data_IF_064700369289
#
_entry.id   IF_064700369289
#
_cell.length_a   1.000
_cell.length_b   1.000
_cell.length_c   1.000
_cell.angle_alpha   90.00
_cell.angle_beta   90.00
_cell.angle_gamma   90.00
#
_symmetry.space_group_name_H-M   'P 1'
#
loop_
_entity.id
_entity.type
_entity.pdbx_description
1 polymer ?
#
# COMPACT_ATOMS: atom_id res chain seq x y z
N UNK A 1 10.63 -4.57 -2.49
CA UNK A 1 9.47 -5.15 -3.21
C UNK A 1 8.62 -5.34 -2.06
N UNK A 2 7.51 -4.83 -1.83
CA UNK A 2 6.69 -4.35 -0.36
C UNK A 2 5.78 -5.99 0.04
N UNK A 3 6.31 -6.83 -0.27
CA UNK A 3 5.23 -8.46 0.18
C UNK A 3 4.56 -8.77 -0.91
N UNK A 4 4.15 -10.42 -0.51
CA UNK A 4 3.54 -10.98 -1.94
C UNK A 4 4.28 -11.34 -2.86
N UNK A 5 5.24 -11.57 -2.82
CA UNK A 5 6.63 -11.86 -3.70
C UNK A 5 5.99 -13.14 -4.61
N UNK A 6 5.82 -13.96 -4.12
CA UNK A 6 5.14 -15.68 -4.37
C UNK A 6 3.40 -15.60 -3.68
N UNK A 7 3.02 -16.79 -4.68
CA UNK A 7 1.23 -16.64 -4.28
C UNK A 7 1.09 -17.73 -3.15
N UNK A 8 2.24 -18.63 -3.04
CA UNK A 8 1.78 -19.43 -1.49
C UNK A 8 3.06 -19.91 -1.13
N UNK A 9 4.46 -19.25 -0.83
CA UNK A 9 5.01 -19.18 -0.15
C UNK A 9 6.01 -20.45 -0.50
N UNK A 10 5.84 -20.84 -1.63
CA UNK A 10 7.04 -22.24 -1.90
C UNK A 10 8.17 -21.66 -2.47
N UNK A 11 8.99 -22.92 -2.16
CA UNK A 11 10.20 -22.95 -2.10
C UNK A 11 10.48 -22.89 -4.28
N UNK A 12 9.67 -23.43 -4.71
CA UNK A 12 10.09 -23.33 -6.42
C UNK A 12 9.72 -21.93 -7.01
N UNK A 13 8.79 -21.09 -5.77
CA UNK A 13 7.94 -19.53 -6.57
C UNK A 13 8.95 -18.85 -6.16
N UNK A 14 9.76 -18.86 -5.00
CA UNK A 14 10.89 -18.56 -4.35
C UNK A 14 11.88 -18.32 -5.73
N UNK A 15 12.31 -19.73 -6.06
CA UNK A 15 13.17 -19.47 -6.87
C UNK A 15 13.51 -19.06 -8.17
N UNK A 16 11.70 -18.85 -8.81
CA UNK A 16 11.31 -18.23 -9.86
C UNK A 16 11.52 -16.93 -9.66
N UNK A 17 11.07 -16.19 -8.31
CA UNK A 17 11.51 -14.48 -8.25
C UNK A 17 12.95 -14.42 -7.98
N UNK A 18 14.17 -15.61 -7.40
CA UNK A 18 15.83 -15.12 -7.44
C UNK A 18 15.96 -15.52 -8.86
N UNK A 19 15.35 -15.80 -10.03
CA UNK A 19 15.95 -16.36 -11.33
C UNK A 19 15.26 -14.46 -12.13
N UNK A 20 14.16 -14.13 -11.78
CA UNK A 20 14.18 -12.54 -12.01
C UNK A 20 14.98 -11.54 -11.33
N UNK A 21 15.20 -11.36 -9.99
CA UNK A 21 16.09 -10.48 -9.31
C UNK A 21 17.40 -10.63 -9.90
N UNK A 22 18.11 -11.75 -9.49
CA UNK A 22 19.36 -11.91 -9.87
C UNK A 22 19.50 -11.57 -11.78
N UNK A 23 18.91 -11.38 -12.50
CA UNK A 23 18.80 -10.56 -13.79
C UNK A 23 19.20 -9.30 -13.78
N UNK A 24 18.67 -8.54 -12.41
CA UNK A 24 18.39 -7.14 -12.33
C UNK A 24 19.67 -6.22 -12.10
N UNK A 25 19.85 -5.55 -12.80
CA UNK A 25 21.41 -5.03 -12.49
C UNK A 25 20.92 -3.53 -11.31
N UNK A 26 19.85 -3.71 -10.67
CA UNK A 26 19.93 -2.93 -9.45
C UNK A 26 19.57 -3.45 -8.01
N UNK A 27 20.14 -3.32 -7.20
CA UNK A 27 19.46 -4.07 -6.03
C UNK A 27 17.80 -3.95 -5.57
N UNK A 28 17.45 -5.04 -5.08
CA UNK A 28 16.12 -5.68 -4.58
C UNK A 28 15.81 -5.91 -3.33
N UNK A 29 15.28 -5.17 -2.32
CA UNK A 29 14.94 -5.16 -1.00
C UNK A 29 13.27 -5.68 -0.98
N UNK A 30 13.39 -7.21 -0.14
CA UNK A 30 12.74 -7.94 -0.10
C UNK A 30 11.40 -7.40 1.16
N UNK A 31 10.42 -7.35 1.37
CA UNK A 31 10.15 -7.98 2.11
C UNK A 31 8.73 -8.71 2.14
N UNK A 32 8.64 -9.44 2.99
CA UNK A 32 7.47 -10.90 3.12
C UNK A 32 6.26 -10.02 3.17
N UNK A 33 5.30 -10.14 2.48
CA UNK A 33 4.36 -10.48 2.83
C UNK A 33 3.14 -11.79 3.12
N UNK A 34 1.91 -11.69 3.19
CA UNK A 34 1.53 -12.78 4.04
C UNK A 34 1.60 -14.10 2.80
N UNK A 35 1.30 -13.79 1.51
CA UNK A 35 1.76 -15.40 0.98
C UNK A 35 2.95 -15.86 0.93
N UNK A 36 3.79 -15.18 1.28
CA UNK A 36 5.29 -15.67 1.11
C UNK A 36 5.30 -16.46 2.27
N UNK A 37 4.65 -16.84 3.08
CA UNK A 37 4.48 -17.78 4.41
C UNK A 37 3.42 -18.82 4.23
N UNK A 38 2.26 -19.48 3.03
CA UNK A 38 1.52 -19.56 3.31
C UNK A 38 2.07 -21.06 3.39
N UNK A 39 3.15 -21.54 3.09
CA UNK A 39 3.93 -22.66 3.15
C UNK A 39 4.03 -23.28 4.09
N UNK A 40 4.25 -22.07 4.95
CA UNK A 40 4.80 -22.67 6.41
C UNK A 40 4.87 -21.06 7.66
N UNK A 41 3.95 -20.89 8.65
CA UNK A 41 4.37 -19.76 8.75
C UNK A 41 5.77 -19.30 9.67
N UNK A 42 7.02 -20.25 9.56
CA UNK A 42 8.23 -19.83 9.90
C UNK A 42 8.84 -18.85 8.25
N UNK A 43 8.19 -19.08 7.75
CA UNK A 43 8.68 -18.42 6.69
C UNK A 43 10.08 -19.15 6.08
N UNK A 44 10.32 -20.18 6.33
CA UNK A 44 11.53 -21.24 6.13
C UNK A 44 11.66 -21.07 4.77
N UNK A 45 10.92 -20.90 3.57
CA UNK A 45 11.31 -20.98 1.96
C UNK A 45 11.46 -19.22 1.70
N UNK A 46 11.04 -18.56 2.36
CA UNK A 46 11.40 -17.43 2.29
C UNK A 46 12.70 -17.22 2.62
N UNK A 47 13.03 -17.39 3.93
CA UNK A 47 14.02 -16.89 4.65
C UNK A 47 15.64 -17.98 3.72
N UNK A 48 15.10 -18.91 3.50
CA UNK A 48 16.48 -19.88 2.58
C UNK A 48 16.72 -19.16 1.54
N UNK A 49 15.63 -18.31 0.88
CA UNK A 49 16.17 -17.84 -0.35
C UNK A 49 16.08 -15.90 -0.65
N UNK A 50 16.17 -15.74 0.80
CA UNK A 50 15.93 -14.54 0.30
C UNK A 50 16.33 -13.24 1.35
N UNK A 51 16.98 -14.76 3.07
CA UNK A 51 17.47 -13.90 3.79
C UNK A 51 16.67 -13.52 5.16
N UNK A 52 16.56 -12.34 5.73
CA UNK A 52 16.20 -12.21 6.87
C UNK A 52 14.75 -11.20 6.66
N UNK A 53 13.68 -11.92 7.60
CA UNK A 53 12.35 -11.17 7.04
C UNK A 53 12.06 -9.35 7.25
N UNK A 54 13.35 -9.44 8.31
CA UNK A 54 13.17 -7.83 9.05
C UNK A 54 14.87 -7.89 8.80
N UNK A 55 14.93 -6.32 8.40
CA UNK A 55 16.41 -5.73 8.62
C UNK A 55 16.19 -4.02 7.90
N UNK A 56 17.66 -3.61 8.42
CA UNK A 56 17.65 -2.13 8.15
C UNK A 56 18.95 -1.97 7.55
N UNK A 57 18.91 -1.48 6.18
CA UNK A 57 20.53 -0.96 5.47
C UNK A 57 20.28 0.65 5.14
N UNK A 58 21.14 1.19 4.23
CA UNK A 58 21.69 2.69 3.71
C UNK A 58 21.04 2.37 2.28
N UNK A 59 20.08 3.51 2.13
CA UNK A 59 20.28 3.43 0.38
C UNK A 59 20.25 4.93 0.14
N UNK A 60 21.41 5.28 -0.46
CA UNK A 60 21.59 6.71 -0.42
C UNK A 60 22.08 7.72 0.84
N UNK A 61 21.35 8.44 0.90
CA UNK A 61 20.84 9.56 2.36
C UNK A 61 19.64 8.43 3.68
N UNK A 62 18.93 7.72 3.19
CA UNK A 62 17.63 7.05 3.38
C UNK A 62 18.49 6.21 4.09
N UNK A 63 17.96 5.66 4.98
CA UNK A 63 17.69 4.64 6.38
C UNK A 63 16.77 3.33 5.95
N UNK A 64 17.01 2.50 5.17
CA UNK A 64 16.00 1.93 4.44
C UNK A 64 15.65 0.82 5.91
N UNK A 65 14.56 0.64 6.33
CA UNK A 65 13.42 -0.38 7.23
C UNK A 65 12.70 -0.93 6.44
N UNK A 66 13.24 -2.61 6.74
CA UNK A 66 12.16 -3.80 6.39
C UNK A 66 11.58 -4.34 7.57
N UNK A 67 10.33 -4.50 8.15
CA UNK A 67 9.66 -4.41 8.63
C UNK A 67 8.90 -5.53 8.52
N UNK A 68 8.91 -6.69 9.49
CA UNK A 68 8.05 -8.14 9.20
C UNK A 68 6.87 -7.95 9.69
N UNK A 69 5.51 -7.44 9.35
CA UNK A 69 4.77 -7.85 9.89
C UNK A 69 3.81 -8.93 10.77
N UNK A 70 4.11 -10.12 10.17
CA UNK A 70 3.48 -11.09 10.81
C UNK A 70 4.28 -11.71 12.03
N UNK A 71 5.67 -10.91 12.41
CA UNK A 71 6.21 -12.07 12.97
C UNK A 71 5.57 -12.39 14.44
N UNK A 72 4.85 -11.27 14.86
CA UNK A 72 3.53 -11.78 15.84
C UNK A 72 2.87 -13.73 15.63
N UNK A 73 2.71 -13.64 14.84
CA UNK A 73 1.87 -15.05 14.20
C UNK A 73 3.20 -16.28 14.56
N UNK A 74 4.47 -15.97 14.20
CA UNK A 74 5.27 -16.73 14.25
C UNK A 74 5.91 -16.71 15.60
N UNK A 75 5.56 -16.02 16.38
CA UNK A 75 5.55 -15.88 17.71
C UNK A 75 4.41 -17.24 18.61
N UNK A 76 3.11 -17.13 17.97
CA UNK A 76 2.19 -18.00 18.20
C UNK A 76 1.53 -17.10 19.37
N UNK A 77 1.60 -15.63 18.90
CA UNK A 77 0.33 -14.80 19.73
C UNK A 77 -0.80 -15.26 18.44
N UNK A 78 -2.31 -14.70 18.54
CA UNK A 78 -3.29 -14.57 18.08
C UNK A 78 -3.99 -13.15 18.39
N UNK A 79 -4.34 -12.73 16.98
CA UNK A 79 -5.42 -11.49 17.19
C UNK A 79 -6.78 -11.76 18.13
N UNK A 80 -6.99 -12.73 18.57
CA UNK A 80 -8.28 -12.57 19.45
C UNK A 80 -9.06 -12.82 18.33
N UNK A 81 -10.77 -12.61 18.72
CA UNK A 81 -11.95 -12.18 18.34
C UNK A 81 -12.61 -10.99 18.09
N UNK A 82 -11.47 -9.99 18.21
CA UNK A 82 -11.64 -8.83 17.96
C UNK A 82 -11.79 -8.01 16.69
N UNK A 83 -12.92 -7.89 16.63
CA UNK A 83 -13.71 -7.33 14.86
C UNK A 83 -13.02 -6.04 14.28
N UNK A 84 -11.75 -6.35 14.80
CA UNK A 84 -10.61 -4.68 13.66
C UNK A 84 -10.06 -5.61 12.61
N UNK A 85 -10.21 -5.46 11.85
CA UNK A 85 -9.39 -5.86 10.43
C UNK A 85 -7.68 -5.10 10.21
N UNK A 86 -6.96 -6.90 10.66
CA UNK A 86 -5.69 -6.51 10.74
C UNK A 86 -5.70 -5.86 11.91
N UNK A 87 -5.27 -5.90 12.86
CA UNK A 87 -5.08 -5.28 14.31
C UNK A 87 -3.94 -5.75 14.31
N UNK A 88 -2.70 -4.87 14.93
CA UNK A 88 -1.27 -4.82 15.43
C UNK A 88 -1.00 -5.26 16.51
N UNK A 89 -0.61 -6.28 16.29
CA UNK A 89 -0.01 -7.08 17.77
C UNK A 89 1.31 -7.32 18.10
N UNK A 90 1.44 -5.91 19.24
CA UNK A 90 3.25 -6.40 19.57
C UNK A 90 4.08 -7.56 19.50
N UNK A 91 5.00 -7.22 19.45
CA UNK A 91 5.93 -8.29 18.87
C UNK A 91 7.35 -8.25 19.26
N UNK A 92 7.80 -9.16 19.33
CA UNK A 92 9.81 -8.88 19.39
C UNK A 92 10.25 -7.79 18.61
N UNK A 93 9.89 -8.23 17.31
CA UNK A 93 10.23 -6.88 16.27
C UNK A 93 10.35 -5.60 16.57
N UNK A 94 9.02 -5.54 17.45
CA UNK A 94 8.70 -3.99 17.20
C UNK A 94 9.73 -3.24 18.41
N UNK A 95 10.60 -3.95 19.35
CA UNK A 95 11.88 -3.95 20.07
C UNK A 95 13.07 -3.64 19.20
N UNK A 96 12.85 -4.96 18.07
CA UNK A 96 14.44 -4.31 17.30
C UNK A 96 14.14 -3.22 16.88
N UNK A 97 13.18 -3.09 16.11
CA UNK A 97 12.78 -1.57 15.39
C UNK A 97 12.62 -0.28 16.57
N UNK A 98 11.99 0.26 17.59
CA UNK A 98 12.66 0.92 18.46
C UNK A 98 13.82 1.00 18.87
N UNK A 99 15.04 0.10 18.76
CA UNK A 99 16.51 -0.04 19.03
C UNK A 99 16.97 0.64 17.85
N UNK A 100 16.41 -0.11 17.02
CA UNK A 100 17.16 0.51 15.33
C UNK A 100 16.98 1.87 15.10
N UNK A 101 15.28 2.68 14.97
CA UNK A 101 15.38 3.74 14.98
C UNK A 101 16.11 4.71 15.95
N UNK A 102 16.08 4.71 17.83
CA UNK A 102 16.94 5.18 18.15
C UNK A 102 18.41 4.95 18.48
N UNK A 103 19.29 4.10 17.87
CA UNK A 103 20.32 4.21 17.43
C UNK A 103 20.65 5.25 16.23
N UNK A 104 19.90 5.97 15.76
CA UNK A 104 19.79 6.89 14.67
C UNK A 104 19.97 8.40 14.97
N UNK A 105 20.68 9.58 14.36
CA UNK A 105 20.78 10.72 14.30
C UNK A 105 19.14 11.21 14.43
N UNK A 106 18.53 11.86 14.83
CA UNK A 106 17.11 12.84 15.10
C UNK A 106 16.75 13.13 13.84
N UNK A 107 17.92 13.54 12.94
CA UNK A 107 17.82 14.26 11.52
C UNK A 107 17.90 13.27 10.61
N UNK A 108 17.96 11.79 10.77
CA UNK A 108 18.52 10.65 9.60
C UNK A 108 16.79 10.54 9.31
N UNK A 109 17.15 10.68 7.85
CA UNK A 109 15.71 10.21 7.06
C UNK A 109 15.48 8.83 6.71
N UNK A 110 14.14 8.60 7.30
CA UNK A 110 14.35 7.19 7.26
C UNK A 110 13.05 6.25 6.46
N UNK A 111 12.97 5.66 5.61
CA UNK A 111 11.74 5.14 4.60
C UNK A 111 11.39 3.46 5.26
N UNK A 112 10.64 3.53 5.66
CA UNK A 112 9.51 2.42 6.54
C UNK A 112 9.32 1.69 4.92
N UNK A 113 9.58 0.51 4.65
CA UNK A 113 8.92 -1.07 3.93
C UNK A 113 8.12 -2.11 4.62
N UNK A 114 6.73 -2.17 4.50
CA UNK A 114 6.25 -3.27 5.21
C UNK A 114 5.43 -3.88 4.80
N UNK A 115 4.29 -5.28 4.38
CA UNK A 115 3.42 -5.10 3.80
C UNK A 115 2.22 -4.91 3.83
N UNK A 116 1.39 -4.97 5.44
CA UNK A 116 0.73 -4.39 5.94
C UNK A 116 0.46 -2.97 6.09
N UNK A 117 -0.52 -2.25 6.01
CA UNK A 117 -0.38 -1.13 6.20
C UNK A 117 -1.10 -1.02 7.34
N UNK A 118 -0.56 -0.73 8.69
CA UNK A 118 -0.64 -1.27 10.16
C UNK A 118 -1.68 -0.32 10.60
N UNK A 119 -2.41 -0.47 11.67
CA UNK A 119 -3.19 0.48 12.38
C UNK A 119 -2.31 1.59 12.88
N UNK A 120 -2.99 3.10 13.60
CA UNK A 120 -2.27 3.78 14.17
C UNK A 120 -1.34 3.47 15.15
N UNK A 121 -1.67 2.13 16.00
CA UNK A 121 -1.05 2.06 17.39
C UNK A 121 0.59 1.70 16.74
N UNK A 122 0.90 1.51 15.97
CA UNK A 122 2.27 0.65 15.75
C UNK A 122 3.21 2.28 15.03
N UNK A 123 2.60 3.09 14.14
CA UNK A 123 3.11 4.28 13.58
C UNK A 123 3.23 5.12 14.75
N UNK A 124 2.27 5.38 15.81
CA UNK A 124 2.85 6.44 16.84
C UNK A 124 3.87 6.08 17.45
N UNK A 125 4.57 4.94 17.67
CA UNK A 125 6.05 4.67 18.34
C UNK A 125 6.95 5.59 17.12
N UNK A 126 6.47 5.87 15.52
CA UNK A 126 7.47 6.47 15.37
C UNK A 126 7.71 7.78 14.91
N UNK A 127 6.39 8.73 15.23
CA UNK A 127 5.96 10.25 14.93
C UNK A 127 7.40 11.29 15.47
N UNK A 128 8.26 10.53 16.38
CA UNK A 128 9.45 10.89 17.08
C UNK A 128 10.62 11.17 15.86
N UNK A 129 10.37 10.13 15.11
CA UNK A 129 11.97 10.01 14.22
C UNK A 129 11.22 10.73 12.92
N UNK A 130 12.04 10.85 12.15
CA UNK A 130 12.42 11.05 10.82
C UNK A 130 11.24 10.20 9.39
N UNK A 131 10.79 9.96 9.79
CA UNK A 131 9.94 8.87 8.63
C UNK A 131 9.68 9.67 7.71
N UNK A 132 10.31 9.45 6.41
CA UNK A 132 10.12 10.28 4.98
C UNK A 132 9.19 10.28 3.79
N UNK A 133 8.51 8.32 4.36
CA UNK A 133 7.58 7.44 4.05
C UNK A 133 7.64 6.11 4.57
N UNK A 134 5.80 5.23 4.66
CA UNK A 134 5.44 4.21 4.98
C UNK A 134 5.38 4.05 3.40
N UNK A 135 6.19 2.35 2.85
CA UNK A 135 5.70 1.98 2.00
C UNK A 135 5.02 0.57 2.07
N UNK A 136 3.53 0.37 1.22
CA UNK A 136 3.06 -1.09 1.89
C UNK A 136 2.41 -1.20 0.46
N UNK A 137 2.03 -2.70 0.45
CA UNK A 137 1.26 -3.56 -0.93
C UNK A 137 -0.16 -3.83 -0.03
N UNK A 138 -0.51 -5.45 0.24
CA UNK A 138 -1.35 -5.84 0.71
C UNK A 138 -2.78 -5.83 0.23
N UNK A 139 -3.16 -4.22 0.33
CA UNK A 139 -4.45 -3.99 -0.62
C UNK A 139 -4.67 -3.84 -1.87
N UNK A 140 -3.62 -4.06 -2.75
CA UNK A 140 -3.46 -3.84 -4.29
C UNK A 140 -4.26 -3.01 -4.75
N UNK A 141 -4.11 -1.41 -3.79
CA UNK A 141 -4.10 -0.19 -4.11
C UNK A 141 -3.44 0.75 -4.59
N UNK A 142 -3.69 2.03 -5.21
CA UNK A 142 -3.08 3.28 -5.26
C UNK A 142 -3.45 4.18 -4.21
N UNK A 143 -2.80 4.10 -3.22
CA UNK A 143 -3.17 5.23 -2.03
C UNK A 143 -2.10 5.99 -1.68
N UNK A 144 -2.24 7.05 -1.22
CA UNK A 144 -1.15 8.09 -0.41
C UNK A 144 -2.29 8.46 0.13
N UNK A 145 -2.31 8.73 2.38
CA UNK A 145 -3.07 9.47 3.23
C UNK A 145 -1.82 9.73 4.27
N UNK A 146 -2.32 10.49 4.98
CA UNK A 146 -1.09 11.00 5.82
C UNK A 146 -2.30 10.19 7.43
N UNK A 147 -1.52 10.05 8.16
CA UNK A 147 -1.93 9.84 9.57
C UNK A 147 -2.07 10.84 10.59
N UNK A 148 -2.43 11.12 11.71
CA UNK A 148 -2.98 11.66 12.64
C UNK A 148 -1.60 12.35 13.15
N UNK A 149 -0.49 11.83 13.05
CA UNK A 149 0.84 12.25 13.78
C UNK A 149 1.70 12.86 11.98
N UNK A 150 0.99 13.10 10.67
CA UNK A 150 1.48 13.73 9.80
C UNK A 150 2.50 12.45 9.25
N UNK A 151 2.96 11.10 9.31
CA UNK A 151 3.46 10.79 8.52
C UNK A 151 2.52 10.11 7.29
N UNK A 152 3.38 10.39 5.90
CA UNK A 152 2.69 9.73 4.53
C UNK A 152 2.89 8.54 4.47
N UNK A 153 1.92 7.73 4.34
CA UNK A 153 1.42 6.43 3.95
C UNK A 153 1.39 6.61 1.96
N UNK A 154 1.85 5.00 1.36
CA UNK A 154 2.12 4.73 0.42
C UNK A 154 1.80 3.24 -0.26
N UNK A 155 0.20 3.24 -0.38
CA UNK A 155 -0.05 1.95 -0.57
C UNK A 155 0.54 1.68 -1.76
N UNK A 156 0.85 1.00 -2.74
CA UNK A 156 1.12 0.61 -4.32
C UNK A 156 0.42 -0.66 -4.47
N UNK A 157 -0.20 -0.99 -5.45
CA UNK A 157 -1.44 -1.61 -6.98
C UNK A 157 0.01 -2.82 -6.83
N UNK A 158 -0.74 -3.85 -6.97
CA UNK A 158 0.44 -4.94 -7.86
C UNK A 158 0.67 -4.65 -9.02
N UNK A 159 2.13 -5.63 -9.45
CA UNK A 159 3.10 -5.29 -10.59
C UNK A 159 1.89 -6.45 -11.80
N UNK A 160 1.36 -7.30 -11.68
CA UNK A 160 1.09 -8.27 -12.21
C UNK A 160 -0.05 -8.29 -12.38
N UNK A 161 -1.75 -7.80 -11.64
CA UNK A 161 -2.60 -7.60 -12.02
C UNK A 161 -3.35 -6.44 -11.42
N UNK A 162 -4.47 -6.10 -11.72
CA UNK A 162 -5.41 -5.08 -11.31
C UNK A 162 -5.75 -5.33 -10.04
N UNK A 163 -5.93 -3.62 -8.90
CA UNK A 163 -5.83 -3.96 -7.30
C UNK A 163 -8.02 -4.03 -7.42
N UNK A 164 -7.91 -4.35 -6.17
CA UNK A 164 -8.92 -5.10 -5.32
C UNK A 164 -10.18 -3.94 -5.54
N UNK A 165 -9.39 -2.09 -5.35
CA UNK A 165 -10.02 -0.85 -5.78
C UNK A 165 -10.25 -0.62 -7.50
N UNK A 166 -9.92 -1.70 -7.95
CA UNK A 166 -10.16 -1.93 -9.59
C UNK A 166 -9.33 -0.74 -10.21
N UNK A 167 -8.17 -0.28 -9.30
CA UNK A 167 -7.03 0.09 -10.30
C UNK A 167 -5.98 -0.56 -10.88
N UNK A 168 -5.74 0.16 -11.96
CA UNK A 168 -4.65 -0.60 -12.59
C UNK A 168 -3.21 -1.20 -12.24
N UNK A 169 -3.01 -2.51 -12.70
CA UNK A 169 -1.43 -2.53 -11.89
C UNK A 169 -0.23 -1.66 -12.34
N UNK A 170 0.07 -1.65 -11.34
CA UNK A 170 1.16 -0.27 -11.67
C UNK A 170 2.62 -0.88 -10.62
N UNK A 171 3.62 0.43 -10.45
CA UNK A 171 4.47 0.56 -9.67
C UNK A 171 4.71 1.82 -9.43
N UNK A 172 5.32 2.23 -8.26
CA UNK A 172 5.45 4.02 -7.81
C UNK A 172 7.03 3.87 -7.73
N UNK A 173 7.74 4.82 -8.46
CA UNK A 173 8.62 5.56 -8.56
C UNK A 173 8.83 6.41 -7.20
N UNK A 174 10.14 6.58 -6.43
CA UNK A 174 10.15 7.85 -5.17
C UNK A 174 11.76 8.42 -5.99
N UNK A 175 11.21 9.60 -5.37
CA UNK A 175 13.01 10.53 -5.37
C UNK A 175 12.95 11.08 -4.41
N UNK A 176 14.38 10.92 -3.41
CA UNK A 176 14.65 11.52 -2.12
C UNK A 176 15.68 12.79 -2.77
N UNK A 177 15.44 13.98 -2.54
CA UNK A 177 16.03 15.24 -2.75
C UNK A 177 15.49 16.48 -1.82
N UNK A 178 16.88 17.13 -1.55
CA UNK A 178 16.46 18.46 -0.53
C UNK A 178 15.32 18.13 0.48
N UNK A 179 15.46 17.03 1.22
CA UNK A 179 14.79 16.35 2.16
C UNK A 179 13.44 16.33 2.13
N UNK A 180 12.94 16.27 0.91
CA UNK A 180 11.32 15.82 0.54
C UNK A 180 11.74 14.27 -0.14
N UNK A 181 11.00 13.99 -0.17
CA UNK A 181 10.53 12.46 -1.08
C UNK A 181 9.35 12.88 -1.97
N UNK A 182 9.91 12.78 -3.28
CA UNK A 182 8.63 12.87 -4.25
C UNK A 182 7.99 11.28 -4.44
N UNK A 183 6.92 11.39 -4.91
CA UNK A 183 6.32 10.16 -5.25
C UNK A 183 6.09 9.84 -6.96
N UNK A 184 6.14 9.36 -7.76
CA UNK A 184 5.06 8.78 -8.96
C UNK A 184 4.56 7.91 -9.21
N UNK A 185 3.30 7.46 -9.98
CA UNK A 185 2.67 6.17 -9.83
C UNK A 185 2.92 6.19 -11.05
N UNK A 186 3.11 4.99 -11.65
CA UNK A 186 2.91 4.36 -13.35
C UNK A 186 2.02 3.19 -13.73
N UNK A 187 0.79 3.38 -14.17
CA UNK A 187 0.01 2.63 -14.39
C UNK A 187 0.47 1.89 -15.81
N UNK A 188 0.90 0.30 -15.17
CA UNK A 188 0.68 -0.38 -16.64
C UNK A 188 -0.52 -1.03 -17.25
N UNK A 189 -0.88 -0.06 -17.98
CA UNK A 189 -1.97 -0.68 -19.10
C UNK A 189 -1.09 -1.91 -20.05
N UNK A 190 -2.39 -2.53 -20.06
CA UNK A 190 -2.01 -3.70 -20.99
C UNK A 190 -2.16 -3.12 -22.68
N UNK A 191 -1.04 -3.54 -23.33
CA UNK A 191 -1.62 -3.02 -24.62
C UNK A 191 -3.23 -3.60 -24.75
N UNK A 192 -3.97 -2.62 -25.44
CA UNK A 192 -5.36 -3.09 -25.73
C UNK A 192 -5.35 -4.10 -25.81
N UNK A 193 -6.12 -5.56 -25.11
CA UNK A 193 -6.39 -6.64 -25.97
C UNK A 193 -7.38 -6.78 -26.08
N UNK A 194 -8.34 -5.24 -25.62
CA UNK A 194 -9.82 -5.41 -26.26
C UNK A 194 -9.91 -3.83 -26.99
N UNK A 195 -10.49 -3.67 -27.86
CA UNK A 195 -11.20 -2.20 -29.00
C UNK A 195 -11.87 -1.86 -27.66
N UNK A 196 -11.58 -0.49 -27.59
CA UNK A 196 -12.12 0.24 -26.80
C UNK A 196 -11.79 0.83 -25.68
N UNK A 197 -10.39 0.11 -25.22
CA UNK A 197 -9.73 0.75 -23.52
C UNK A 197 -8.38 1.48 -24.34
N UNK A 198 -8.69 2.75 -23.47
CA UNK A 198 -7.01 3.49 -23.96
C UNK A 198 -7.10 4.59 -22.70
N UNK A 199 -5.92 5.29 -22.70
CA UNK A 199 -5.35 6.05 -21.61
C UNK A 199 -5.40 7.21 -22.36
N UNK A 200 -6.36 8.15 -21.89
CA UNK A 200 -7.38 8.92 -22.11
C UNK A 200 -6.60 10.22 -20.55
N UNK A 201 -6.01 11.33 -21.23
CA UNK A 201 -5.60 12.23 -20.25
C UNK A 201 -6.38 12.68 -19.76
N UNK A 202 -6.65 12.86 -18.12
CA UNK A 202 -8.05 13.46 -17.91
C UNK A 202 -7.77 15.27 -17.84
N UNK A 203 -8.51 15.87 -18.59
CA UNK A 203 -8.11 17.14 -19.12
C UNK A 203 -8.54 17.90 -17.43
N UNK A 204 -7.54 19.11 -17.83
CA UNK A 204 -7.64 19.71 -16.35
C UNK A 204 -9.13 20.48 -15.97
N UNK A 205 -9.44 20.04 -15.06
CA UNK A 205 -10.62 20.68 -14.58
C UNK A 205 -10.68 22.12 -14.48
N UNK A 206 -11.54 23.27 -15.28
CA UNK A 206 -11.70 24.35 -15.57
C UNK A 206 -12.84 24.84 -14.48
N UNK A 207 -13.52 24.38 -14.24
CA UNK A 207 -14.76 24.54 -13.28
C UNK A 207 -14.31 24.52 -11.68
N UNK A 208 -14.13 25.77 -11.21
CA UNK A 208 -14.16 25.63 -9.77
C UNK A 208 -15.47 25.29 -9.55
N UNK A 209 -15.82 23.97 -8.71
CA UNK A 209 -16.91 23.53 -7.73
C UNK A 209 -16.95 24.34 -6.70
N UNK A 210 -18.09 24.80 -6.43
CA UNK A 210 -18.20 25.71 -5.15
C UNK A 210 -17.94 25.45 -3.86
N UNK A 211 -17.38 25.89 -3.00
CA UNK A 211 -17.82 24.80 -1.60
C UNK A 211 -18.75 24.45 -1.00
N UNK A 212 -18.96 23.91 -0.08
CA UNK A 212 -20.32 23.52 -0.10
C UNK A 212 -20.38 24.20 1.01
N UNK A 213 -21.98 24.33 1.70
CA UNK A 213 -22.91 24.72 2.61
C UNK A 213 -23.32 24.23 3.68
N UNK A 214 -23.96 24.86 4.62
CA UNK A 214 -24.52 23.98 5.45
C UNK A 214 -26.29 23.83 5.09
N UNK A 215 -26.72 22.68 4.80
CA UNK A 215 -28.54 23.29 5.02
C UNK A 215 -29.19 23.31 3.96
N UNK A 216 -28.38 23.05 2.47
CA UNK A 216 -28.60 22.58 0.95
C UNK A 216 -28.91 21.01 0.72
N UNK A 217 -29.36 20.79 -0.27
CA UNK A 217 -30.11 19.00 -0.61
C UNK A 217 -28.67 19.17 -1.56
N UNK A 218 -28.15 18.22 -1.34
CA UNK A 218 -26.92 17.23 -2.54
C UNK A 218 -27.03 15.66 -3.07
N UNK A 219 -27.38 16.31 -4.25
CA UNK A 219 -28.19 14.76 -4.78
C UNK A 219 -26.95 13.64 -5.04
N UNK A 220 -25.73 14.21 -5.24
CA UNK A 220 -24.39 13.28 -5.51
C UNK A 220 -24.04 12.62 -4.01
N UNK A 221 -24.68 12.67 -3.19
CA UNK A 221 -24.63 11.91 -1.81
C UNK A 221 -26.08 11.07 -1.44
N UNK A 222 -26.11 10.65 -2.82
CA UNK A 222 -27.29 9.96 -2.52
C UNK A 222 -26.48 8.22 -3.33
N UNK A 223 -24.73 8.51 -2.98
CA UNK A 223 -23.85 7.55 -2.94
C UNK A 223 -22.85 8.03 -2.07
N UNK A 224 -22.95 8.32 -0.79
CA UNK A 224 -21.41 8.27 0.14
C UNK A 224 -20.64 6.88 -0.06
N UNK A 225 -19.97 7.56 0.09
CA UNK A 225 -18.49 6.58 0.39
C UNK A 225 -18.97 5.57 1.23
N UNK A 226 -19.78 5.20 2.03
CA UNK A 226 -20.27 3.93 2.57
C UNK A 226 -20.87 2.94 1.93
N UNK A 227 -21.44 3.31 0.85
CA UNK A 227 -22.19 2.48 0.07
C UNK A 227 -23.51 2.59 0.77
N UNK A 228 -24.29 3.27 1.81
CA UNK A 228 -25.47 3.41 2.15
C UNK A 228 -26.58 4.36 2.12
N UNK A 229 -27.43 3.75 1.14
CA UNK A 229 -28.35 5.03 0.83
C UNK A 229 -29.77 3.79 0.53
N UNK A 230 -30.67 3.79 1.21
CA UNK A 230 -31.90 3.24 1.20
C UNK A 230 -32.82 4.38 0.23
N UNK A 231 -33.57 3.72 -0.45
CA UNK A 231 -34.79 4.51 -1.66
C UNK A 231 -35.76 3.82 -1.58
N UNK A 232 -37.02 4.37 -0.63
CA UNK A 232 -38.56 4.00 0.22
C UNK A 232 -39.16 4.12 -1.37
N UNK A 233 -38.83 4.50 -2.58
CA UNK A 233 -39.18 4.14 -3.76
C UNK A 233 -38.05 3.71 -5.13
N UNK A 234 -38.63 3.00 -5.76
CA UNK A 234 -37.81 2.37 -7.03
C UNK A 234 -37.72 3.54 -7.94
N UNK A 235 -36.66 3.23 -8.49
CA UNK A 235 -36.58 4.49 -9.76
C UNK A 235 -37.75 3.59 -11.01
N UNK A 236 -38.81 4.53 -11.42
CA UNK A 236 -39.63 3.69 -12.37
C UNK A 236 -39.20 3.84 -13.87
N UNK A 237 -39.39 3.16 -14.68
CA UNK A 237 -38.71 2.94 -16.36
C UNK A 237 -39.81 3.96 -16.80
N UNK A 238 -39.10 3.96 -18.39
CA UNK A 238 -37.51 4.03 -18.58
C UNK A 238 -36.94 4.49 -18.19
N UNK A 239 -35.79 3.82 -17.30
CA UNK A 239 -34.38 4.37 -16.98
C UNK A 239 -33.52 4.60 -18.47
N UNK A 240 -33.26 5.73 -18.31
CA UNK A 240 -31.88 5.77 -19.44
C UNK A 240 -30.85 6.17 -18.84
N UNK A 241 -29.97 6.12 -19.66
CA UNK A 241 -28.04 6.46 -18.92
C UNK A 241 -28.14 8.19 -18.78
N UNK A 242 -28.68 8.69 -17.78
CA UNK A 242 -28.26 10.03 -17.61
C UNK A 242 -26.57 10.95 -17.35
N UNK A 243 -25.85 9.81 -17.03
CA UNK A 243 -24.64 10.12 -17.35
C UNK A 243 -23.83 8.70 -17.11
N UNK A 244 -22.58 8.47 -17.98
CA UNK A 244 -21.14 7.65 -17.70
C UNK A 244 -20.29 8.43 -17.93
N UNK A 245 -19.52 8.13 -16.65
CA UNK A 245 -18.30 8.31 -16.88
C UNK A 245 -17.30 7.45 -16.67
N UNK A 246 -16.48 7.38 -17.87
CA UNK A 246 -15.61 6.19 -17.72
C UNK A 246 -14.12 7.07 -16.92
N UNK A 247 -14.18 6.38 -15.33
CA UNK A 247 -13.28 7.44 -14.26
C UNK A 247 -11.94 6.82 -15.03
N UNK A 248 -11.19 7.42 -15.41
CA UNK A 248 -10.04 7.48 -15.74
C UNK A 248 -9.22 6.90 -14.55
N UNK A 249 -8.70 5.79 -14.64
CA UNK A 249 -8.14 5.32 -13.12
C UNK A 249 -7.42 6.29 -11.90
N UNK A 250 -8.35 6.60 -11.24
CA UNK A 250 -8.03 7.58 -10.15
C UNK A 250 -7.79 7.05 -8.84
N UNK A 251 -6.22 7.68 -8.82
CA UNK A 251 -5.98 7.02 -7.81
C UNK A 251 -6.78 7.71 -6.31
N UNK A 252 -6.98 6.60 -5.31
CA UNK A 252 -7.90 7.34 -4.29
C UNK A 252 -7.10 7.50 -3.27
N UNK A 253 -6.65 8.84 -3.38
CA UNK A 253 -6.21 9.67 -2.18
C UNK A 253 -7.36 10.29 -1.19
N UNK A 254 -7.73 9.41 -0.57
CA UNK A 254 -8.44 9.82 0.67
C UNK A 254 -7.43 11.35 1.44
N UNK A 255 -8.01 12.65 1.88
CA UNK A 255 -6.97 13.55 1.97
C UNK A 255 -7.30 13.01 4.08
#
# INVERSE_FOLDING_TARGET
ASGDLTAGGKPEEFAAFRDIVDSLSVPVYPAAGNHDDDSGVDAGAYRQALGPLHYSTRVGPLHLVVYDGEAWQREGLSAGENGEAFPWIASTIDDWLDADLTALSPDQPILLVNHFPWGEQLYRRMHSHRIVGVLSGHWHSSRRCVDSGGLVHYATPSLCFGGIDQSPRGYRTFRYADRELESRSHTLSPRPLWPGVGDRATPALTTTLSKPHLGQSWPQFQGGARRTGFAHQGPTPPLGQVWCASLPGAIHTAP
#
